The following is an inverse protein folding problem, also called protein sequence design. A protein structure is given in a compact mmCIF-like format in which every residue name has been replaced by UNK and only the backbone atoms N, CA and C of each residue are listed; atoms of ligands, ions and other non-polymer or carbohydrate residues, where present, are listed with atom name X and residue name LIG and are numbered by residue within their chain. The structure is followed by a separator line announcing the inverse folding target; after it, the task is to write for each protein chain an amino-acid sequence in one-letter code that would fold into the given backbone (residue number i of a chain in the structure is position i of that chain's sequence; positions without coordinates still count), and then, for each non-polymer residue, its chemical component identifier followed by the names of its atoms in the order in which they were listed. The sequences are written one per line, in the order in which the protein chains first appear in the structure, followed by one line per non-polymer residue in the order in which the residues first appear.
data_IF_994861122137
#
_entry.id   IF_994861122137
#
_cell.length_a   1.000
_cell.length_b   1.000
_cell.length_c   1.000
_cell.angle_alpha   90.00
_cell.angle_beta   90.00
_cell.angle_gamma   90.00
#
_symmetry.space_group_name_H-M   'P 1'
#
loop_
_entity.id
_entity.type
_entity.pdbx_description
1 polymer ?
#
# COMPACT_ATOMS: atom_id res chain seq x y z
N UNK A 1 -6.23 20.09 20.50
CA UNK A 1 -7.20 20.52 19.75
C UNK A 1 -6.49 20.77 18.42
N UNK A 2 -6.20 20.85 17.07
CA UNK A 2 -5.86 21.04 15.94
C UNK A 2 -7.31 21.74 15.51
N UNK A 3 -6.90 23.27 15.22
CA UNK A 3 -7.63 23.65 14.37
C UNK A 3 -7.55 23.62 13.12
N UNK A 4 -8.86 22.79 12.60
CA UNK A 4 -9.11 22.16 11.50
C UNK A 4 -9.29 23.42 10.34
N UNK A 5 -8.19 23.96 9.45
CA UNK A 5 -8.31 24.53 8.52
C UNK A 5 -8.82 23.68 7.64
N UNK A 6 -9.80 23.29 7.02
CA UNK A 6 -10.57 23.11 6.09
C UNK A 6 -9.82 23.03 4.82
N UNK A 7 -8.48 22.94 4.39
CA UNK A 7 -7.56 23.05 3.74
C UNK A 7 -8.67 22.31 2.52
N UNK A 8 -9.57 22.51 1.89
CA UNK A 8 -10.00 21.77 0.39
C UNK A 8 -9.06 21.17 0.20
N UNK A 9 -8.93 19.78 0.24
CA UNK A 9 -8.26 18.92 -0.44
C UNK A 9 -8.78 18.80 -2.12
N UNK A 10 -7.58 18.91 -1.98
CA UNK A 10 -6.94 19.01 -4.14
C UNK A 10 -7.26 17.60 -4.35
N UNK A 11 -8.50 17.16 -5.31
CA UNK A 11 -8.49 15.49 -5.14
C UNK A 11 -7.44 15.56 -6.45
N UNK A 12 -6.46 14.51 -6.32
CA UNK A 12 -5.61 14.98 -7.43
C UNK A 12 -5.64 13.34 -8.55
N UNK A 13 -6.37 12.11 -7.87
CA UNK A 13 -6.14 11.14 -9.32
C UNK A 13 -7.41 10.20 -8.25
N UNK A 14 -7.94 9.61 -9.47
CA UNK A 14 -9.01 8.25 -9.10
C UNK A 14 -7.91 7.22 -9.25
N UNK A 15 -8.17 5.98 -8.34
CA UNK A 15 -7.19 4.98 -7.74
C UNK A 15 -7.97 3.90 -7.45
N UNK A 16 -8.01 3.25 -8.45
CA UNK A 16 -8.84 2.00 -8.08
C UNK A 16 -8.65 0.66 -9.21
N UNK A 17 -8.04 -0.35 -8.45
CA UNK A 17 -7.72 -1.35 -8.87
C UNK A 17 -8.83 -2.35 -9.53
N UNK A 18 -8.96 -2.10 -10.93
CA UNK A 18 -10.44 -2.52 -11.95
C UNK A 18 -9.82 -4.18 -11.50
N UNK A 19 -9.21 -4.71 -11.90
CA UNK A 19 -9.17 -6.36 -12.02
C UNK A 19 -8.77 -7.39 -11.13
N UNK A 20 -9.53 -6.44 -9.54
CA UNK A 20 -9.87 -7.78 -8.42
C UNK A 20 -10.84 -9.13 -8.71
N UNK A 21 -10.17 -9.86 -8.37
CA UNK A 21 -11.27 -11.21 -8.40
C UNK A 21 -11.37 -11.66 -6.72
N UNK A 22 -12.30 -12.17 -6.54
CA UNK A 22 -12.50 -12.51 -5.11
C UNK A 22 -11.65 -13.21 -4.35
N UNK A 23 -10.48 -14.14 -4.99
CA UNK A 23 -9.78 -14.88 -4.50
C UNK A 23 -8.30 -14.54 -4.32
N UNK A 24 -8.00 -13.09 -4.87
CA UNK A 24 -6.84 -12.41 -4.42
C UNK A 24 -6.99 -11.62 -2.98
N UNK A 25 -6.89 -12.51 -1.58
CA UNK A 25 -7.37 -11.76 -0.54
C UNK A 25 -6.34 -11.96 0.44
N UNK A 26 -5.16 -12.61 0.07
CA UNK A 26 -3.70 -12.95 1.00
C UNK A 26 -2.48 -11.82 0.50
N UNK A 27 -2.80 -10.67 1.22
CA UNK A 27 -1.09 -9.85 1.06
C UNK A 27 0.17 -10.77 1.08
N UNK A 28 -0.07 -11.90 1.91
CA UNK A 28 1.59 -12.51 1.91
C UNK A 28 1.56 -13.20 0.91
N UNK A 29 0.89 -13.63 0.32
CA UNK A 29 1.07 -14.61 -1.08
C UNK A 29 1.57 -13.63 -2.13
N UNK A 30 1.55 -12.25 -2.04
CA UNK A 30 2.45 -11.14 -2.75
C UNK A 30 3.27 -10.89 -1.83
N UNK A 31 3.62 -10.68 -0.54
CA UNK A 31 5.08 -10.63 -0.27
C UNK A 31 6.33 -12.20 -0.75
N UNK A 32 5.39 -13.51 -0.47
CA UNK A 32 5.99 -14.82 -0.80
C UNK A 32 6.51 -14.34 -2.70
N UNK A 33 5.33 -13.66 -3.69
CA UNK A 33 5.68 -13.92 -4.50
C UNK A 33 7.50 -12.86 -5.30
N UNK A 34 7.51 -11.90 -4.38
CA UNK A 34 8.30 -11.08 -4.37
C UNK A 34 9.53 -11.75 -3.74
N UNK A 35 8.92 -12.56 -2.33
CA UNK A 35 10.61 -13.01 -1.69
C UNK A 35 11.21 -14.32 -2.89
N UNK A 36 10.55 -15.31 -3.84
CA UNK A 36 10.86 -16.18 -4.34
C UNK A 36 11.44 -16.18 -5.72
N UNK A 37 11.16 -14.37 -6.47
CA UNK A 37 11.90 -13.84 -7.13
C UNK A 37 13.06 -13.53 -6.67
N UNK A 38 13.33 -12.23 -5.79
CA UNK A 38 14.01 -12.15 -4.83
C UNK A 38 15.47 -11.56 -6.08
N UNK A 39 15.34 -10.66 -7.04
CA UNK A 39 15.84 -9.94 -8.03
C UNK A 39 16.28 -10.86 -9.13
N UNK A 40 15.67 -11.86 -8.73
CA UNK A 40 15.96 -13.33 -10.59
C UNK A 40 14.59 -12.51 -11.39
N UNK A 41 15.04 -13.08 -12.32
CA UNK A 41 14.32 -13.12 -13.66
C UNK A 41 13.61 -14.16 -13.50
N UNK A 42 11.93 -14.62 -13.53
CA UNK A 42 11.45 -16.43 -13.30
C UNK A 42 10.32 -16.45 -14.67
N UNK A 43 10.48 -17.41 -15.09
CA UNK A 43 9.40 -18.55 -15.98
C UNK A 43 8.49 -18.56 -14.97
N UNK A 44 7.31 -18.02 -15.26
CA UNK A 44 5.58 -18.52 -14.64
C UNK A 44 5.75 -19.54 -13.76
N UNK A 45 6.02 -20.87 -15.16
CA UNK A 45 5.86 -22.39 -14.39
C UNK A 45 6.81 -22.77 -13.15
N UNK A 46 8.46 -21.80 -12.78
CA UNK A 46 9.02 -21.96 -11.96
C UNK A 46 8.69 -21.72 -11.15
N UNK A 47 7.99 -20.19 -10.65
CA UNK A 47 7.25 -19.08 -9.94
C UNK A 47 6.19 -20.23 -9.10
N UNK A 48 5.31 -20.30 -10.18
CA UNK A 48 3.87 -21.10 -9.41
C UNK A 48 4.53 -22.87 -8.78
N UNK A 49 5.37 -23.23 -9.10
CA UNK A 49 5.99 -24.32 -8.50
C UNK A 49 6.53 -23.81 -6.95
N UNK A 50 7.44 -22.68 -7.03
CA UNK A 50 7.61 -22.36 -5.81
C UNK A 50 6.69 -21.79 -4.84
N UNK A 51 5.65 -21.64 -5.26
CA UNK A 51 4.98 -20.58 -4.45
C UNK A 51 3.89 -21.86 -3.77
N UNK A 52 3.78 -22.88 -5.01
CA UNK A 52 2.44 -23.86 -4.34
C UNK A 52 3.70 -24.31 -3.52
N UNK A 53 4.65 -24.93 -3.34
CA UNK A 53 5.16 -25.25 -2.42
C UNK A 53 5.38 -25.02 -1.05
N UNK A 54 5.46 -23.33 -1.22
CA UNK A 54 5.11 -22.55 0.62
C UNK A 54 3.91 -22.49 0.99
N UNK A 55 3.50 -22.75 -0.27
CA UNK A 55 1.82 -22.23 0.32
C UNK A 55 1.22 -23.73 0.80
N UNK A 56 1.70 -24.90 0.51
CA UNK A 56 1.66 -26.11 1.34
C UNK A 56 2.27 -26.52 2.49
N UNK A 57 3.51 -25.76 2.90
CA UNK A 57 3.70 -25.84 4.42
C UNK A 57 3.55 -24.46 5.07
N UNK A 58 2.86 -23.81 4.32
CA UNK A 58 1.80 -23.25 5.23
C UNK A 58 0.84 -23.47 5.50
N UNK A 59 0.17 -24.08 4.42
CA UNK A 59 -1.23 -25.08 5.02
C UNK A 59 -0.93 -25.75 6.75
N UNK A 60 0.62 -26.62 6.32
CA UNK A 60 0.41 -27.58 7.39
C UNK A 60 0.69 -26.97 8.96
N UNK A 61 1.30 -25.47 8.55
CA UNK A 61 1.74 -24.91 9.75
C UNK A 61 0.74 -23.82 10.67
N UNK A 62 0.55 -23.35 9.64
CA UNK A 62 -0.39 -22.34 10.19
C UNK A 62 -1.82 -22.81 9.92
N UNK A 63 -2.61 -22.75 10.89
CA UNK A 63 -4.18 -22.65 10.87
C UNK A 63 -4.82 -21.68 10.42
N UNK A 64 -4.60 -20.12 11.10
CA UNK A 64 -5.28 -19.03 10.18
C UNK A 64 -5.08 -19.07 8.73
N UNK A 65 -3.96 -19.94 8.02
CA UNK A 65 -3.59 -19.63 6.64
C UNK A 65 -4.63 -20.52 5.96
N UNK A 66 -4.30 -22.26 6.41
CA UNK A 66 -4.78 -22.95 6.45
C UNK A 66 -6.54 -22.74 5.90
N UNK A 67 -7.25 -22.04 6.61
CA UNK A 67 -8.64 -21.78 6.92
C UNK A 67 -9.06 -20.14 6.05
N UNK A 68 -7.84 -19.70 5.72
CA UNK A 68 -8.34 -18.23 4.92
C UNK A 68 -9.07 -18.88 3.60
N UNK A 69 -9.77 -17.72 3.58
CA UNK A 69 -10.05 -17.66 1.74
C UNK A 69 -9.05 -17.44 1.17
N UNK A 70 -8.81 -17.33 -0.37
CA UNK A 70 -7.66 -16.78 -1.38
C UNK A 70 -6.26 -17.57 -1.18
N UNK A 71 -6.22 -18.67 -0.56
CA UNK A 71 -5.23 -19.64 -0.05
C UNK A 71 -4.85 -20.20 -1.59
N UNK A 72 -3.42 -20.20 -2.50
CA UNK A 72 -3.60 -20.77 -3.49
C UNK A 72 -3.45 -22.31 -3.60
N UNK A 73 -3.12 -22.87 -2.99
CA UNK A 73 -3.00 -24.40 -2.69
C UNK A 73 -4.62 -24.68 -2.26
N UNK A 74 -5.32 -26.35 -1.99
CA UNK A 74 -5.90 -26.53 -0.70
C UNK A 74 -5.53 -28.52 -1.39
N UNK A 75 -4.75 -28.55 0.29
CA UNK A 75 -4.77 -29.89 0.33
C UNK A 75 -3.09 -29.93 -0.73
N UNK A 76 -2.30 -29.38 -1.05
CA UNK A 76 -1.68 -29.58 -2.00
C UNK A 76 -1.77 -29.31 -3.74
N UNK A 77 -3.16 -28.96 -3.74
CA UNK A 77 -3.98 -28.86 -5.45
C UNK A 77 -4.02 -27.38 -5.63
N UNK A 78 -3.05 -26.59 -6.73
CA UNK A 78 -3.37 -25.65 -7.00
C UNK A 78 -4.51 -25.19 -7.53
N UNK A 79 -4.70 -24.02 -6.74
CA UNK A 79 -6.23 -23.36 -7.30
C UNK A 79 -6.55 -22.09 -7.72
N UNK A 80 -7.52 -21.74 -8.94
CA UNK A 80 -7.19 -20.98 -9.49
C UNK A 80 -7.01 -19.41 -9.08
N UNK A 81 -6.88 -19.30 -7.67
CA UNK A 81 -6.51 -17.77 -7.05
C UNK A 81 -5.41 -17.53 -7.53
N UNK A 82 -3.84 -18.41 -7.65
CA UNK A 82 -2.25 -18.04 -7.83
C UNK A 82 -2.69 -17.06 -9.07
N UNK A 83 -3.31 -17.06 -10.43
CA UNK A 83 -3.20 -15.94 -11.53
C UNK A 83 -3.34 -14.46 -10.77
N UNK A 84 -4.51 -14.81 -10.34
CA UNK A 84 -4.78 -13.25 -9.57
C UNK A 84 -3.96 -12.46 -8.71
N UNK A 85 -2.82 -13.09 -8.54
CA UNK A 85 -2.11 -12.59 -7.29
C UNK A 85 -0.63 -12.01 -7.83
N UNK A 86 -0.35 -12.37 -9.26
CA UNK A 86 0.05 -12.23 -10.27
C UNK A 86 -0.26 -10.41 -10.56
N UNK A 87 -1.36 -10.78 -11.29
CA UNK A 87 -2.08 -9.37 -11.33
C UNK A 87 -1.97 -8.65 -10.33
N UNK A 88 -2.32 -8.63 -9.27
CA UNK A 88 -2.50 -8.26 -7.74
C UNK A 88 -0.80 -7.36 -7.53
N UNK A 89 0.10 -8.01 -7.72
CA UNK A 89 1.29 -7.65 -7.45
C UNK A 89 2.05 -6.82 -8.75
N UNK A 90 1.42 -7.23 -9.82
CA UNK A 90 1.47 -6.04 -11.12
C UNK A 90 0.67 -4.53 -10.59
N UNK A 91 -0.40 -5.10 -9.92
CA UNK A 91 -0.85 -3.23 -9.81
C UNK A 91 -0.19 -2.88 -8.34
N UNK A 92 0.24 -3.36 -7.88
CA UNK A 92 0.98 -3.01 -6.90
C UNK A 92 2.02 -2.23 -7.17
N UNK A 93 2.57 -2.63 -8.20
CA UNK A 93 3.83 -1.66 -8.99
C UNK A 93 5.29 -3.26 -8.31
N UNK A 94 5.20 -4.03 -8.33
CA UNK A 94 5.64 -4.73 -7.07
C UNK A 94 6.86 -5.97 -8.23
N UNK A 95 6.19 -6.40 -9.26
CA UNK A 95 6.59 -7.49 -10.32
C UNK A 95 6.17 -6.59 -11.51
N UNK A 96 7.01 -7.00 -12.37
CA UNK A 96 6.89 -7.00 -13.80
C UNK A 96 6.46 -8.51 -14.97
N UNK A 97 5.28 -8.67 -15.64
CA UNK A 97 5.24 -9.81 -16.05
C UNK A 97 5.81 -9.39 -17.89
N UNK A 98 6.27 -10.59 -18.19
CA UNK A 98 6.79 -9.84 -19.97
C UNK A 98 7.03 -11.50 -20.60
N UNK A 99 6.35 -11.96 -21.70
CA UNK A 99 6.26 -13.58 -22.06
C UNK A 99 6.13 -14.25 -21.64
N UNK A 100 5.23 -14.97 -20.39
CA UNK A 100 5.31 -15.60 -19.25
C UNK A 100 6.84 -15.88 -18.28
N UNK A 101 7.28 -14.58 -17.98
CA UNK A 101 8.88 -13.94 -17.72
C UNK A 101 8.09 -13.20 -16.12
N UNK A 102 8.33 -13.13 -15.06
CA UNK A 102 8.54 -12.36 -13.74
C UNK A 102 9.86 -11.54 -13.36
N UNK A 103 9.45 -10.69 -13.39
CA UNK A 103 10.83 -9.69 -12.48
C UNK A 103 10.40 -8.68 -11.44
N UNK A 104 10.90 -8.44 -10.53
CA UNK A 104 11.12 -7.06 -9.20
C UNK A 104 11.20 -5.93 -9.86
N UNK A 105 9.99 -5.31 -9.68
CA UNK A 105 10.02 -3.40 -9.99
C UNK A 105 11.39 -2.89 -8.44
N UNK A 106 11.61 -1.64 -9.20
CA UNK A 106 12.40 -1.00 -7.59
C UNK A 106 11.91 -1.07 -6.64
N UNK A 107 10.55 -1.35 -6.07
CA UNK A 107 9.74 -0.80 -5.43
C UNK A 107 9.62 -2.37 -4.81
N UNK A 108 9.78 -3.74 -5.38
CA UNK A 108 10.31 -4.79 -4.77
C UNK A 108 11.55 -4.93 -3.73
N UNK A 109 12.33 -4.15 -4.08
CA UNK A 109 13.96 -4.23 -3.62
C UNK A 109 13.43 -3.67 -2.13
N UNK A 110 12.11 -2.86 -1.82
CA UNK A 110 12.05 -1.88 -0.87
C UNK A 110 11.36 -3.15 0.44
N UNK A 111 10.60 -3.92 -0.67
CA UNK A 111 10.23 -5.11 0.76
C UNK A 111 11.24 -6.30 0.71
N UNK A 112 11.66 -6.31 -0.35
CA UNK A 112 12.90 -7.42 0.04
C UNK A 112 13.90 -7.13 1.42
N UNK A 113 14.40 -5.53 1.20
CA UNK A 113 14.87 -4.95 2.15
C UNK A 113 14.04 -5.16 3.70
N UNK A 114 12.80 -4.92 3.46
CA UNK A 114 12.24 -5.00 5.12
C UNK A 114 11.76 -6.63 5.66
N UNK A 115 12.02 -7.14 4.67
CA UNK A 115 11.88 -9.02 5.03
C UNK A 115 13.31 -9.02 5.75
N UNK A 116 14.50 -8.90 4.87
CA UNK A 116 15.48 -9.52 5.28
C UNK A 116 16.37 -8.78 6.67
N UNK A 117 15.88 -7.17 7.52
CA UNK A 117 15.87 -6.89 8.26
C UNK A 117 14.92 -7.82 9.77
N UNK A 118 14.42 -8.09 9.47
CA UNK A 118 13.05 -9.38 10.27
C UNK A 118 13.33 -10.88 10.22
N UNK A 119 14.65 -11.54 9.76
CA UNK A 119 14.13 -13.23 9.64
C UNK A 119 14.30 -13.33 10.79
N UNK A 120 14.66 -12.72 12.20
CA UNK A 120 14.33 -13.21 13.43
C UNK A 120 12.89 -13.39 14.30
N UNK A 121 11.98 -12.19 13.86
CA UNK A 121 10.50 -12.50 14.30
C UNK A 121 9.88 -13.15 13.45
N UNK A 122 10.06 -14.21 13.26
CA UNK A 122 9.23 -15.65 12.58
C UNK A 122 7.68 -15.00 13.78
N UNK A 123 6.87 -14.17 13.95
CA UNK A 123 5.62 -14.79 14.74
C UNK A 123 4.64 -15.53 13.85
N UNK A 124 3.52 -15.70 14.43
CA UNK A 124 2.59 -16.62 13.99
C UNK A 124 1.86 -15.72 12.97
N UNK A 125 1.89 -14.81 12.33
CA UNK A 125 1.26 -13.44 11.69
C UNK A 125 2.00 -13.62 9.99
N UNK A 126 0.66 -13.79 9.54
CA UNK A 126 1.35 -13.37 7.83
C UNK A 126 1.74 -12.29 7.55
N UNK A 127 1.64 -11.50 8.11
CA UNK A 127 2.14 -10.07 7.59
C UNK A 127 3.09 -9.43 8.75
N UNK A 128 4.42 -9.47 9.12
CA UNK A 128 5.52 -8.52 9.91
C UNK A 128 4.78 -7.11 9.64
N UNK A 129 5.05 -6.45 10.79
CA UNK A 129 4.82 -4.84 11.26
C UNK A 129 4.50 -3.98 9.80
N UNK A 130 5.84 -4.33 9.23
CA UNK A 130 7.03 -3.28 8.30
C UNK A 130 6.27 -3.77 7.10
N UNK A 131 5.85 -4.80 7.07
CA UNK A 131 4.88 -5.30 5.39
C UNK A 131 3.44 -4.31 5.54
N UNK A 132 3.10 -4.60 6.48
CA UNK A 132 1.28 -4.13 6.84
C UNK A 132 1.60 -2.11 6.37
N UNK A 133 2.89 -1.63 7.17
CA UNK A 133 3.07 0.11 6.84
C UNK A 133 3.26 -0.35 5.34
N UNK A 134 4.42 -1.14 4.55
CA UNK A 134 4.18 -0.82 3.48
C UNK A 134 3.06 -1.27 2.59
N UNK A 135 2.35 -2.20 2.99
CA UNK A 135 0.85 -2.37 1.88
C UNK A 135 0.18 -1.51 2.57
N UNK A 136 0.00 -1.14 3.42
CA UNK A 136 -1.01 0.29 3.63
C UNK A 136 -0.39 1.02 3.20
N UNK A 137 0.56 1.90 2.63
CA UNK A 137 1.55 3.07 1.49
C UNK A 137 0.84 2.52 0.16
N UNK A 138 1.46 1.25 -0.91
CA UNK A 138 0.94 1.07 -1.52
C UNK A 138 -0.43 1.19 -2.16
N UNK A 139 -0.95 0.30 -1.27
CA UNK A 139 -2.81 0.17 -1.41
C UNK A 139 -3.43 1.34 -1.46
N UNK A 140 -3.02 2.67 -0.23
CA UNK A 140 -3.50 3.71 -0.77
C UNK A 140 -3.21 4.86 -1.72
N UNK A 141 -1.71 3.99 -2.63
CA UNK A 141 -1.15 4.75 -3.74
C UNK A 141 -1.98 4.42 -4.68
N UNK A 142 -1.93 3.00 -4.99
CA UNK A 142 -2.86 2.21 -6.14
C UNK A 142 -4.37 2.45 -6.12
N UNK A 143 -4.81 1.89 -5.22
CA UNK A 143 -6.32 1.87 -4.51
C UNK A 143 -7.21 2.53 -4.07
N UNK A 144 -6.70 3.72 -3.42
CA UNK A 144 -7.49 4.73 -2.34
C UNK A 144 -8.89 4.28 -2.34
N UNK A 145 -9.31 4.59 -3.34
CA UNK A 145 -10.96 4.78 -3.91
C UNK A 145 -11.54 3.26 -3.39
N UNK A 146 -11.42 1.89 -3.45
CA UNK A 146 -11.38 1.22 -2.92
C UNK A 146 -11.06 1.01 -1.70
N UNK A 147 -10.15 1.31 -0.96
CA UNK A 147 -10.03 1.07 0.35
C UNK A 147 -10.74 1.86 0.82
N UNK A 148 -10.45 3.34 0.93
CA UNK A 148 -11.68 3.84 1.25
C UNK A 148 -12.86 3.89 1.50
N UNK A 149 -13.49 3.76 -0.08
CA UNK A 149 -14.79 3.29 0.13
C UNK A 149 -15.21 2.09 0.81
N UNK A 150 -14.44 0.86 1.19
CA UNK A 150 -14.51 -0.29 2.31
C UNK A 150 -14.59 0.34 3.85
N UNK A 151 -13.86 1.53 4.01
CA UNK A 151 -13.59 2.04 5.66
C UNK A 151 -14.57 2.77 5.70
N UNK A 152 -15.43 3.51 5.18
CA UNK A 152 -16.18 4.58 4.96
C UNK A 152 -17.56 3.70 5.21
N UNK A 153 -17.98 2.68 4.56
CA UNK A 153 -19.00 1.51 4.89
C UNK A 153 -19.20 1.18 6.23
N UNK A 154 -18.00 1.15 7.03
CA UNK A 154 -17.89 0.48 8.28
C UNK A 154 -18.15 1.70 9.16
N UNK A 155 -18.06 2.73 9.10
CA UNK A 155 -18.64 3.89 10.48
C UNK A 155 -19.06 3.65 11.47
N UNK A 156 -20.50 3.10 10.92
CA UNK A 156 -21.29 2.53 11.93
C UNK A 156 -20.90 1.26 12.88
N UNK A 157 -21.39 1.35 14.07
CA UNK A 157 -20.53 0.75 15.53
C UNK A 157 -20.49 -0.67 15.30
N UNK A 158 -21.76 -1.19 14.69
CA UNK A 158 -22.26 -1.95 15.41
C UNK A 158 -21.96 -3.56 14.53
N UNK A 159 -20.90 -3.33 13.63
CA UNK A 159 -20.23 -3.90 12.06
C UNK A 159 -21.25 -4.08 11.22
N UNK A 160 -21.27 -4.28 9.97
CA UNK A 160 -21.70 -4.76 8.81
C UNK A 160 -21.74 -6.19 8.33
N UNK A 161 -22.86 -7.33 8.22
CA UNK A 161 -22.77 -8.47 6.96
C UNK A 161 -22.06 -8.48 5.45
N UNK A 162 -21.24 -8.89 5.15
CA UNK A 162 -21.35 -9.01 3.77
C UNK A 162 -22.62 -9.05 2.90
N UNK A 163 -23.12 -9.62 3.46
CA UNK A 163 -24.31 -9.08 2.03
C UNK A 163 -25.18 -7.65 2.37
N UNK A 164 -25.34 -7.10 3.53
CA UNK A 164 -25.48 -5.83 3.47
C UNK A 164 -24.48 -4.59 3.25
N UNK A 165 -23.14 -5.25 2.89
CA UNK A 165 -22.34 -4.01 2.17
C UNK A 165 -22.46 -4.68 0.77
N UNK A 166 -23.02 -5.79 -0.10
CA UNK A 166 -22.87 -6.17 -1.08
C UNK A 166 -23.89 -5.35 -1.84
N UNK A 167 -24.84 -4.91 -1.43
CA UNK A 167 -26.62 -4.66 -1.30
C UNK A 167 -26.66 -3.11 -1.10
N UNK A 168 -25.69 -2.36 -0.16
CA UNK A 168 -25.44 -0.94 -0.19
C UNK A 168 -24.41 -0.57 -1.44
N UNK A 169 -23.60 -1.57 -1.94
CA UNK A 169 -22.47 -0.77 -2.68
C UNK A 169 -22.33 -0.11 -3.40
N UNK A 170 -23.14 -0.38 -4.74
CA UNK A 170 -23.84 0.79 -5.83
C UNK A 170 -24.24 1.99 -5.26
N UNK A 171 -24.87 1.80 -4.18
CA UNK A 171 -25.23 3.71 -4.14
C UNK A 171 -24.18 4.15 -2.99
N UNK A 172 -23.75 3.72 -1.83
CA UNK A 172 -22.60 3.99 -1.19
C UNK A 172 -21.12 4.29 -2.38
N UNK A 173 -20.75 3.52 -3.17
CA UNK A 173 -19.88 3.96 -4.85
C UNK A 173 -20.27 5.38 -5.16
N UNK A 174 -21.42 5.19 -6.11
CA UNK A 174 -22.05 6.44 -6.95
C UNK A 174 -22.07 7.56 -5.98
N UNK A 175 -22.50 7.60 -4.64
CA UNK A 175 -22.23 9.33 -3.90
C UNK A 175 -21.01 8.68 -3.72
N UNK A 176 -20.02 8.39 -3.46
CA UNK A 176 -18.37 8.71 -3.17
C UNK A 176 -17.55 8.64 -4.56
N UNK A 177 -18.22 8.91 -5.44
CA UNK A 177 -17.50 8.92 -7.21
C UNK A 177 -18.75 10.61 -7.62
N UNK A 178 -19.56 10.38 -7.16
CA UNK A 178 -19.83 12.15 -7.35
C UNK A 178 -19.61 13.43 -6.52
N UNK A 179 -19.41 12.65 -5.14
CA UNK A 179 -18.36 14.16 -4.42
C UNK A 179 -17.14 14.11 -4.80
N UNK A 180 -16.76 13.26 -5.49
CA UNK A 180 -15.36 13.33 -5.77
C UNK A 180 -14.45 13.83 -7.17
N UNK A 181 -16.33 13.94 -7.99
CA UNK A 181 -16.00 14.26 -9.15
C UNK A 181 -16.24 15.99 -9.31
N UNK A 182 -17.07 16.77 -8.43
CA UNK A 182 -16.92 17.59 -7.65
C UNK A 182 -15.73 18.43 -7.33
N UNK A 183 -14.77 17.55 -7.32
CA UNK A 183 -13.33 18.34 -6.52
C UNK A 183 -11.90 17.59 -7.40
N UNK A 184 -12.17 16.55 -8.03
CA UNK A 184 -11.14 16.03 -8.86
C UNK A 184 -10.63 17.44 -9.93
N UNK A 185 -9.52 16.88 -10.42
CA UNK A 185 -9.14 18.31 -11.20
C UNK A 185 -9.97 17.89 -13.05
N UNK A 186 -9.68 18.49 -14.03
CA UNK A 186 -10.52 18.10 -15.21
C UNK A 186 -9.81 16.89 -15.77
N UNK A 187 -8.73 16.53 -15.74
CA UNK A 187 -7.68 15.52 -16.36
C UNK A 187 -8.50 13.95 -15.89
N UNK A 188 -8.58 14.06 -15.19
CA UNK A 188 -8.97 12.78 -14.52
C UNK A 188 -10.77 12.84 -14.27
N UNK A 189 -11.37 13.32 -14.45
CA UNK A 189 -12.85 13.52 -14.61
C UNK A 189 -13.22 12.13 -15.19
N UNK A 190 -12.67 12.48 -16.35
CA UNK A 190 -13.20 11.10 -17.70
C UNK A 190 -13.26 9.57 -16.84
N UNK A 191 -12.27 9.53 -15.89
CA UNK A 191 -12.15 8.11 -15.14
C UNK A 191 -13.36 7.92 -14.48
N UNK A 192 -13.93 9.31 -13.71
CA UNK A 192 -14.57 8.80 -12.49
C UNK A 192 -16.01 8.53 -13.38
N UNK A 193 -16.03 9.54 -14.47
CA UNK A 193 -17.68 9.29 -15.29
C UNK A 193 -17.47 7.98 -16.04
N UNK A 194 -16.55 7.29 -16.99
CA UNK A 194 -16.65 6.13 -16.55
C UNK A 194 -16.64 4.98 -15.78
N UNK A 195 -16.35 5.03 -14.80
CA UNK A 195 -16.61 4.38 -13.55
C UNK A 195 -18.51 4.33 -12.96
N UNK A 196 -18.47 5.69 -13.01
CA UNK A 196 -20.16 5.92 -12.83
C UNK A 196 -20.89 4.96 -13.87
N UNK A 197 -20.64 5.28 -15.26
CA UNK A 197 -20.88 4.34 -16.78
C UNK A 197 -21.24 2.89 -16.07
N UNK A 198 -19.83 2.37 -15.90
CA UNK A 198 -19.82 1.06 -15.62
C UNK A 198 -20.82 0.65 -14.48
N UNK A 199 -21.03 1.21 -13.72
CA UNK A 199 -21.74 0.66 -12.29
C UNK A 199 -23.12 0.59 -12.29
N UNK A 200 -23.50 1.82 -13.24
CA UNK A 200 -25.14 2.20 -13.14
C UNK A 200 -25.66 1.74 -14.59
N UNK A 201 -24.72 1.65 -15.96
CA UNK A 201 -25.80 1.10 -17.24
C UNK A 201 -24.87 -0.62 -17.28
N UNK A 202 -24.13 -0.78 -16.68
CA UNK A 202 -23.09 -1.70 -17.73
C UNK A 202 -23.49 -3.28 -16.78
N UNK A 203 -23.41 -2.48 -15.43
CA UNK A 203 -23.22 -3.96 -14.17
C UNK A 203 -24.59 -4.28 -14.04
N UNK A 204 -25.01 -5.79 -14.70
CA UNK A 204 -26.57 -6.18 -14.43
C UNK A 204 -26.79 -6.70 -13.03
N UNK A 205 -26.20 -6.88 -11.89
CA UNK A 205 -25.89 -7.31 -10.44
C UNK A 205 -25.00 -6.44 -9.70
N UNK A 206 -25.16 -5.29 -9.49
CA UNK A 206 -24.10 -4.22 -8.81
C UNK A 206 -23.43 -5.45 -7.35
N UNK A 207 -24.34 -6.21 -7.22
CA UNK A 207 -24.05 -6.92 -5.66
C UNK A 207 -22.70 -8.55 -5.86
N UNK A 208 -23.23 -9.21 -7.13
CA UNK A 208 -22.10 -9.47 -7.46
C UNK A 208 -20.46 -9.20 -7.65
N UNK A 209 -20.68 -8.10 -8.95
CA UNK A 209 -19.56 -7.56 -8.81
C UNK A 209 -18.94 -6.83 -7.76
N UNK A 210 -19.76 -6.19 -6.49
CA UNK A 210 -19.17 -5.88 -5.44
C UNK A 210 -18.44 -6.76 -4.38
N UNK A 211 -18.86 -8.05 -4.50
CA UNK A 211 -18.36 -9.17 -3.94
C UNK A 211 -16.90 -9.18 -4.55
N UNK A 212 -16.62 -9.41 -5.74
CA UNK A 212 -15.00 -9.57 -6.13
C UNK A 212 -14.27 -8.14 -5.94
N UNK A 213 -15.01 -7.15 -5.19
CA UNK A 213 -14.23 -6.01 -5.08
C UNK A 213 -14.19 -5.67 -3.12
N UNK A 214 -14.93 -5.97 -3.11
CA UNK A 214 -15.08 -5.89 -1.46
C UNK A 214 -14.43 -6.85 -0.39
N UNK A 215 -14.82 -7.94 -0.68
CA UNK A 215 -14.48 -9.12 0.09
C UNK A 215 -12.68 -9.18 0.08
N UNK A 216 -12.13 -9.07 -1.33
CA UNK A 216 -10.33 -8.90 -0.96
C UNK A 216 -9.94 -7.95 -0.30
N UNK A 217 -10.82 -6.13 -0.42
CA UNK A 217 -10.37 -5.08 0.13
C UNK A 217 -11.04 -5.59 1.93
N UNK A 218 -11.63 -6.19 1.85
CA UNK A 218 -11.89 -6.25 3.49
C UNK A 218 -10.79 -7.12 3.99
N UNK A 219 -10.23 -8.33 3.30
CA UNK A 219 -9.33 -9.15 3.47
C UNK A 219 -8.02 -8.51 4.22
N UNK A 220 -7.88 -7.75 3.10
CA UNK A 220 -6.32 -6.61 3.19
C UNK A 220 -6.75 -5.96 4.40
N UNK A 221 -7.78 -5.16 4.63
CA UNK A 221 -7.83 -4.12 5.91
C UNK A 221 -7.45 -5.23 6.95
N UNK A 222 -8.17 -6.12 7.18
CA UNK A 222 -7.73 -7.29 8.39
C UNK A 222 -6.68 -7.70 8.71
N UNK A 223 -5.84 -7.97 7.23
CA UNK A 223 -4.71 -8.39 7.75
C UNK A 223 -3.15 -6.99 8.24
N UNK A 224 -4.02 -5.91 7.63
CA UNK A 224 -3.29 -4.44 7.65
C UNK A 224 -3.57 -4.20 9.67
N UNK A 225 -4.76 -4.64 10.15
CA UNK A 225 -5.16 -4.47 11.38
C UNK A 225 -6.34 -3.62 11.65
N UNK A 226 -6.69 -2.74 10.55
CA UNK A 226 -7.91 -1.88 10.18
C UNK A 226 -9.17 -2.40 10.47
N UNK A 227 -9.45 -3.91 9.66
CA UNK A 227 -10.77 -4.56 10.10
C UNK A 227 -10.59 -5.09 10.81
N UNK A 228 -11.55 -5.71 11.69
CA UNK A 228 -12.25 -6.84 12.06
C UNK A 228 -13.25 -7.85 11.46
N UNK A 229 -12.76 -8.78 11.46
CA UNK A 229 -13.72 -10.07 10.60
C UNK A 229 -14.32 -11.17 11.34
N UNK A 230 -15.45 -10.96 11.98
CA UNK A 230 -16.72 -11.82 12.56
C UNK A 230 -16.85 -12.84 11.92
N UNK A 231 -16.65 -14.09 11.78
CA UNK A 231 -17.54 -15.06 11.29
C UNK A 231 -18.28 -15.88 12.27
N UNK A 232 -19.55 -16.01 12.03
CA UNK A 232 -20.44 -16.79 12.97
C UNK A 232 -21.47 -17.28 11.76
N UNK A 233 -21.42 -18.29 12.02
CA UNK A 233 -22.02 -19.35 11.74
C UNK A 233 -23.20 -18.90 10.42
N UNK A 234 -22.06 -19.10 9.43
CA UNK A 234 -23.19 -18.91 7.77
C UNK A 234 -23.20 -17.55 7.10
N UNK A 235 -22.56 -16.21 8.22
CA UNK A 235 -22.43 -14.92 8.05
C UNK A 235 -21.17 -14.71 8.30
N UNK A 236 -20.32 -13.52 7.33
CA UNK A 236 -19.43 -12.34 7.87
C UNK A 236 -19.24 -11.23 8.05
N UNK A 237 -19.24 -10.70 9.19
CA UNK A 237 -19.67 -9.51 9.55
C UNK A 237 -18.11 -8.87 9.40
N UNK A 238 -17.70 -7.22 9.42
CA UNK A 238 -16.50 -6.85 8.85
C UNK A 238 -17.04 -5.51 10.25
N UNK A 239 -16.10 -5.27 10.81
CA UNK A 239 -16.07 -3.98 11.92
C UNK A 239 -14.91 -3.25 11.90
N UNK A 240 -14.51 -2.02 11.98
CA UNK A 240 -13.51 -1.15 12.34
C UNK A 240 -13.20 -1.74 13.40
N UNK A 241 -11.17 -1.69 13.31
CA UNK A 241 -10.96 -1.89 14.13
C UNK A 241 -11.08 -0.07 15.00
N UNK A 242 -9.85 -0.45 16.22
CA UNK A 242 -9.59 0.84 16.84
C UNK A 242 -8.58 1.57 15.71
N UNK A 243 -7.41 0.77 15.55
CA UNK A 243 -6.40 1.32 14.31
C UNK A 243 -7.09 1.88 12.80
N UNK A 244 -8.28 1.05 12.90
CA UNK A 244 -9.04 1.53 11.52
C UNK A 244 -9.41 2.77 11.65
N UNK A 245 -10.64 3.14 12.92
CA UNK A 245 -11.04 4.21 13.59
C UNK A 245 -9.92 5.64 13.57
N UNK A 246 -9.00 5.32 13.99
CA UNK A 246 -7.87 6.23 13.96
C UNK A 246 -7.95 6.65 12.89
N UNK A 247 -7.41 5.79 11.78
CA UNK A 247 -6.89 6.05 10.41
C UNK A 247 -8.56 7.13 10.12
N UNK A 248 -9.29 7.15 10.25
CA UNK A 248 -10.90 7.50 9.67
C UNK A 248 -10.66 8.56 10.02
N UNK A 249 -9.98 9.31 11.06
CA UNK A 249 -10.33 10.19 11.84
C UNK A 249 -9.45 11.39 11.77
N UNK A 250 -7.91 10.89 10.95
CA UNK A 250 -6.67 11.38 10.49
C UNK A 250 -6.70 11.51 8.99
N UNK A 251 -8.10 10.87 8.34
CA UNK A 251 -8.08 11.20 6.79
C UNK A 251 -8.68 12.56 6.54
N UNK A 252 -8.44 13.15 5.26
CA UNK A 252 -9.43 14.54 4.72
C UNK A 252 -10.81 14.14 4.64
N UNK A 253 -11.41 14.83 4.97
CA UNK A 253 -12.77 14.70 4.13
C UNK A 253 -13.26 15.73 3.18
N UNK A 254 -13.98 14.96 2.15
CA UNK A 254 -14.18 15.82 1.19
C UNK A 254 -15.94 16.04 1.08
N UNK A 255 -16.57 15.74 1.91
CA UNK A 255 -17.92 15.69 1.64
C UNK A 255 -18.63 16.52 3.21
N UNK A 256 -19.45 17.52 2.77
CA UNK A 256 -20.07 18.03 3.85
C UNK A 256 -20.93 17.37 4.57
N UNK A 257 -22.36 16.49 4.00
CA UNK A 257 -23.45 15.79 4.64
C UNK A 257 -22.71 14.71 4.72
N UNK A 258 -21.90 14.36 4.25
CA UNK A 258 -21.51 12.85 4.41
C UNK A 258 -19.88 13.25 4.96
N UNK A 259 -19.42 12.08 5.86
CA UNK A 259 -18.26 11.83 5.89
C UNK A 259 -17.34 10.61 5.32
N UNK A 260 -17.12 11.31 3.68
CA UNK A 260 -16.23 10.99 2.78
C UNK A 260 -15.11 11.38 2.98
N UNK A 261 -13.72 10.51 3.39
CA UNK A 261 -12.78 10.61 3.33
C UNK A 261 -12.09 10.38 2.28
N UNK A 262 -11.00 11.29 1.65
CA UNK A 262 -10.41 11.10 0.51
C UNK A 262 -9.01 11.41 0.67
N UNK A 263 -7.79 11.22 0.15
CA UNK A 263 -6.36 11.33 0.11
C UNK A 263 -5.93 11.97 -1.38
N UNK A 264 -4.86 12.68 -1.36
CA UNK A 264 -4.04 13.44 -2.70
C UNK A 264 -2.64 12.50 -2.22
N UNK A 265 -2.15 12.62 -3.72
CA UNK A 265 -0.69 12.22 -3.04
C UNK A 265 0.30 14.03 -2.80
N UNK A 266 -0.13 14.67 -2.66
CA UNK A 266 0.21 15.44 -1.68
C UNK A 266 0.05 15.12 -0.13
N UNK A 267 -0.98 14.63 0.39
CA UNK A 267 -1.58 14.26 1.42
C UNK A 267 -0.50 12.34 1.82
N UNK A 268 -0.34 11.77 0.91
CA UNK A 268 0.39 10.76 0.50
C UNK A 268 2.19 11.34 1.06
N UNK A 269 2.49 11.92 0.29
CA UNK A 269 3.74 12.80 0.26
C UNK A 269 4.17 13.44 1.60
N UNK A 270 3.10 14.20 2.50
CA UNK A 270 3.43 15.14 3.42
C UNK A 270 3.25 14.74 4.52
N UNK A 271 1.78 12.82 5.14
CA UNK A 271 1.49 12.89 6.21
C UNK A 271 1.09 11.81 6.29
N UNK A 272 1.10 10.65 5.37
CA UNK A 272 1.07 9.14 5.42
C UNK A 272 2.29 8.28 6.65
N UNK A 273 3.48 8.71 6.51
CA UNK A 273 4.44 8.17 7.84
C UNK A 273 3.81 9.35 9.42
N UNK A 274 3.51 10.59 9.30
CA UNK A 274 3.01 10.94 10.50
C UNK A 274 1.86 10.22 10.66
N UNK A 275 0.79 10.07 9.89
CA UNK A 275 -0.31 8.93 10.24
C UNK A 275 0.05 7.86 10.59
N UNK A 276 0.84 6.79 9.94
CA UNK A 276 0.99 5.67 10.50
C UNK A 276 1.59 5.47 12.21
N UNK A 277 2.56 6.61 12.73
CA UNK A 277 2.99 6.94 14.03
C UNK A 277 1.61 6.97 14.83
N UNK A 278 1.00 7.68 14.32
CA UNK A 278 -0.27 7.74 15.00
C UNK A 278 -1.38 6.37 15.11
N UNK A 279 -1.78 6.18 14.07
CA UNK A 279 -2.58 4.79 14.08
C UNK A 279 -2.21 3.73 15.33
N UNK A 280 -1.09 3.56 14.84
CA UNK A 280 -0.12 2.67 15.37
C UNK A 280 0.04 2.44 17.08
N UNK A 281 0.09 4.14 17.29
CA UNK A 281 0.64 4.39 18.89
C UNK A 281 1.82 3.94 18.78
N UNK A 282 2.75 3.98 18.56
CA UNK A 282 4.25 3.73 17.91
C UNK A 282 4.78 4.59 19.62
N UNK A 283 5.43 3.80 20.46
CA UNK A 283 5.99 4.66 21.65
C UNK A 283 7.74 4.80 20.84
N UNK A 284 8.40 5.67 21.40
CA UNK A 284 9.40 6.26 21.60
C UNK A 284 10.09 6.66 19.88
N UNK A 285 9.14 7.07 19.42
CA UNK A 285 9.15 7.72 17.78
C UNK A 285 9.79 9.37 17.94
N UNK A 286 10.62 9.50 17.32
CA UNK A 286 11.19 11.37 17.23
C UNK A 286 10.19 11.90 15.99
N UNK A 287 10.38 12.74 15.47
CA UNK A 287 9.69 13.56 14.27
C UNK A 287 10.98 14.20 13.72
N UNK A 288 11.48 13.60 12.46
CA UNK A 288 13.01 14.21 11.75
C UNK A 288 13.03 15.78 12.17
N UNK A 289 11.84 16.30 12.02
CA UNK A 289 11.82 17.71 12.03
C UNK A 289 12.38 18.31 13.31
N UNK A 290 11.79 17.66 14.23
CA UNK A 290 12.57 17.51 15.43
C UNK A 290 13.78 17.61 16.43
N UNK A 291 14.45 17.16 15.26
CA UNK A 291 15.75 16.74 15.35
C UNK A 291 16.58 17.79 15.11
N UNK A 292 17.85 17.60 16.18
CA UNK A 292 18.77 18.71 15.68
C UNK A 292 19.73 18.07 13.95
N UNK A 293 20.07 19.38 13.62
CA UNK A 293 20.42 19.40 12.31
C UNK A 293 21.60 18.23 11.80
N UNK A 294 22.45 18.08 12.66
CA UNK A 294 23.10 17.53 12.73
C UNK A 294 23.15 15.84 12.71
N UNK A 295 22.05 15.48 13.36
CA UNK A 295 21.74 14.27 13.59
C UNK A 295 20.75 13.80 12.31
N UNK A 296 20.01 15.07 12.21
CA UNK A 296 19.24 14.54 10.88
C UNK A 296 19.81 14.24 9.32
N UNK A 297 21.19 15.14 9.44
CA UNK A 297 21.60 14.82 8.42
C UNK A 297 22.59 13.57 8.63
N UNK A 298 22.62 13.23 9.43
CA UNK A 298 23.43 11.71 9.82
C UNK A 298 22.91 10.30 9.39
N UNK A 299 21.84 10.66 9.92
CA UNK A 299 20.43 9.50 9.73
C UNK A 299 20.11 9.31 8.47
N UNK A 300 19.88 10.38 7.67
CA UNK A 300 19.37 10.50 6.42
C UNK A 300 20.78 10.10 5.38
N UNK A 301 21.71 10.74 6.39
CA UNK A 301 23.04 10.45 5.12
C UNK A 301 23.09 8.67 5.12
N UNK A 302 23.14 8.06 6.24
CA UNK A 302 23.60 6.55 6.61
C UNK A 302 22.04 5.75 6.04
N UNK A 303 20.65 6.94 5.60
CA UNK A 303 19.83 6.11 5.14
C UNK A 303 20.01 6.04 3.85
N UNK A 304 20.16 6.53 2.95
CA UNK A 304 20.81 7.02 1.87
C UNK A 304 22.28 6.13 1.50
N UNK A 305 22.77 5.73 2.01
CA UNK A 305 24.31 4.82 1.88
C UNK A 305 23.12 3.83 1.82
N UNK A 306 22.41 3.17 2.58
CA UNK A 306 21.72 2.04 2.46
C UNK A 306 21.20 1.61 1.20
N UNK A 307 20.30 3.03 0.85
CA UNK A 307 19.16 3.07 -0.45
C UNK A 307 20.39 2.48 -1.70
N UNK A 308 21.40 3.49 -1.66
CA UNK A 308 22.38 3.16 -2.64
C UNK A 308 22.76 1.57 -3.13
N UNK A 309 22.69 1.27 -1.61
CA UNK A 309 22.88 -0.74 -1.94
C UNK A 309 21.80 -1.73 -2.04
N UNK A 310 20.51 -1.38 -1.82
CA UNK A 310 19.40 -1.91 -1.93
C UNK A 310 18.26 -1.81 -2.50
N UNK A 311 18.08 0.11 -3.19
CA UNK A 311 17.35 0.51 -4.10
C UNK A 311 18.37 0.09 -5.65
N UNK A 312 17.36 -0.39 -6.50
CA UNK A 312 18.47 -1.29 -7.80
C UNK A 312 18.19 0.37 -8.62
N UNK A 313 19.94 0.75 -9.15
CA UNK A 313 19.87 1.57 -9.99
C UNK A 313 20.26 0.88 -11.25
N UNK A 314 19.17 1.48 -11.99
CA UNK A 314 19.21 1.08 -13.24
C UNK A 314 20.63 1.14 -14.53
N UNK A 315 21.66 2.24 -13.93
CA UNK A 315 22.69 3.01 -14.17
C UNK A 315 23.53 3.61 -13.46
N UNK A 316 24.69 3.72 -13.07
CA UNK A 316 25.59 4.56 -12.55
C UNK A 316 25.54 5.65 -11.14
N UNK A 317 25.37 5.38 -10.00
CA UNK A 317 25.48 6.39 -9.12
C UNK A 317 23.86 7.16 -9.16
N UNK A 318 22.61 6.18 -9.62
CA UNK A 318 21.34 6.92 -9.43
C UNK A 318 20.51 6.22 -9.11
N UNK A 319 19.78 6.79 -8.05
CA UNK A 319 18.52 6.29 -7.56
C UNK A 319 17.32 6.43 -7.65
N UNK A 320 16.29 5.63 -8.21
CA UNK A 320 14.82 6.05 -8.65
C UNK A 320 14.42 7.06 -7.40
N UNK A 321 13.82 8.15 -7.58
CA UNK A 321 13.45 8.92 -6.72
C UNK A 321 12.60 8.48 -5.72
N UNK A 322 10.83 7.83 -5.99
CA UNK A 322 10.00 7.80 -5.52
C UNK A 322 10.20 6.58 -4.54
N UNK A 323 10.99 5.82 -5.33
CA UNK A 323 11.60 4.07 -4.44
C UNK A 323 12.44 4.99 -3.58
N UNK A 324 13.17 5.64 -3.55
CA UNK A 324 14.18 5.94 -2.53
C UNK A 324 13.44 6.62 -1.44
N UNK A 325 12.07 7.59 -1.97
CA UNK A 325 11.64 8.27 -0.77
C UNK A 325 10.99 7.29 0.11
N UNK A 326 10.51 6.41 -0.12
CA UNK A 326 9.71 5.32 0.33
C UNK A 326 10.57 4.39 0.94
N UNK A 327 11.96 4.22 0.74
CA UNK A 327 12.97 3.01 1.17
C UNK A 327 13.42 3.88 2.47
N UNK A 328 13.75 5.13 1.92
CA UNK A 328 14.17 6.51 3.18
C UNK A 328 13.55 6.08 4.36
N UNK A 329 12.34 6.87 4.05
CA UNK A 329 10.83 6.71 5.28
C UNK A 329 11.02 5.38 6.12
N UNK A 330 10.87 4.23 5.09
CA UNK A 330 10.53 2.80 5.64
C UNK A 330 11.94 2.93 6.99
N UNK A 331 13.27 3.16 6.21
CA UNK A 331 14.44 2.56 6.92
C UNK A 331 14.19 3.58 8.46
N UNK A 332 13.96 4.86 8.18
CA UNK A 332 14.17 5.79 9.46
C UNK A 332 13.31 5.34 10.15
N UNK A 333 11.65 5.10 9.84
CA UNK A 333 10.77 4.45 11.04
C UNK A 333 11.04 3.25 11.54
N UNK A 334 11.29 2.16 10.74
CA UNK A 334 11.78 0.25 11.35
C UNK A 334 13.29 0.66 12.12
N UNK A 335 14.05 1.33 11.53
CA UNK A 335 15.09 1.12 12.38
C UNK A 335 15.77 1.95 13.34
N UNK A 336 15.24 3.09 13.26
CA UNK A 336 16.24 4.41 13.81
C UNK A 336 14.20 4.83 14.78
N UNK A 337 13.68 4.40 14.55
CA UNK A 337 12.71 5.22 15.32
C UNK A 337 11.59 6.44 14.63
N UNK A 338 12.57 7.05 13.75
CA UNK A 338 12.30 8.27 12.92
C UNK A 338 11.11 8.60 12.53
N UNK A 339 10.28 9.60 12.62
CA UNK A 339 9.08 9.82 11.30
C UNK A 339 9.73 10.85 10.18
N UNK A 340 10.10 10.41 9.37
CA UNK A 340 9.53 11.38 8.05
C UNK A 340 8.99 10.95 7.04
N UNK A 341 8.64 12.14 6.36
CA UNK A 341 8.08 12.08 4.78
C UNK A 341 8.55 12.51 4.14
N UNK A 342 8.06 12.28 2.79
CA UNK A 342 8.81 12.44 1.59
C UNK A 342 8.94 14.23 1.13
N UNK A 343 7.84 14.67 1.66
CA UNK A 343 8.49 16.14 1.32
C UNK A 343 9.51 16.97 2.60
N UNK A 344 9.64 16.46 3.04
CA UNK A 344 10.94 16.48 4.06
C UNK A 344 12.75 15.91 3.68
N UNK A 345 12.07 15.15 2.93
CA UNK A 345 13.31 14.27 2.37
C UNK A 345 13.46 14.96 0.93
N UNK A 346 12.64 15.56 0.23
CA UNK A 346 12.52 16.91 -0.91
C UNK A 346 13.34 17.86 -0.16
N UNK A 347 12.76 18.16 0.33
CA UNK A 347 13.28 19.82 1.19
C UNK A 347 14.82 19.48 1.51
N UNK A 348 15.53 18.39 2.44
CA UNK A 348 16.56 18.08 2.74
C UNK A 348 17.11 17.81 1.31
N UNK A 349 17.34 17.45 0.43
CA UNK A 349 17.69 17.02 -0.92
C UNK A 349 18.06 18.19 -2.04
N UNK A 350 16.88 19.20 -1.53
CA UNK A 350 16.82 20.78 -2.55
C UNK A 350 18.14 21.32 -2.95
N UNK A 351 18.84 21.49 -1.57
CA UNK A 351 20.23 22.34 -1.87
C UNK A 351 21.40 21.66 -1.72
N UNK A 352 21.50 20.34 -2.69
CA UNK A 352 22.75 19.05 -2.91
C UNK A 352 22.84 18.88 -1.29
N UNK A 353 22.60 17.58 -0.62
CA UNK A 353 22.95 16.93 0.36
C UNK A 353 24.49 16.50 0.45
N UNK A 354 25.64 16.90 1.33
CA UNK A 354 26.09 16.05 1.22
C UNK A 354 26.66 15.25 2.60
N UNK A 355 27.03 14.42 2.30
CA UNK A 355 27.21 13.28 3.39
C UNK A 355 28.85 12.48 3.06
N UNK A 356 29.54 12.01 4.15
CA UNK A 356 30.70 10.80 3.92
C UNK A 356 31.51 11.17 2.35
N UNK A 357 32.05 12.41 2.04
CA UNK A 357 32.10 12.76 0.95
C UNK A 357 31.41 12.39 -0.87
N UNK A 358 29.82 11.80 -0.11
CA UNK A 358 29.34 12.37 -1.73
C UNK A 358 28.79 13.27 -1.72
N UNK A 359 27.89 13.91 -2.87
CA UNK A 359 26.90 14.68 -2.87
C UNK A 359 25.85 14.17 -3.23
N UNK A 360 24.24 13.92 -2.83
CA UNK A 360 23.29 13.60 -3.11
C UNK A 360 22.39 14.37 -3.78
N UNK A 361 21.66 14.73 -5.35
CA UNK A 361 21.61 15.83 -5.51
C UNK A 361 20.10 15.21 -6.32
N UNK A 362 19.09 15.28 -6.43
CA UNK A 362 17.28 15.20 -6.97
C UNK A 362 17.42 15.82 -8.24
N UNK A 363 17.39 14.80 -9.19
CA UNK A 363 16.32 15.81 -10.58
C UNK A 363 14.89 15.19 -10.72
N UNK A 364 14.77 16.35 -11.15
CA UNK A 364 13.16 16.11 -10.95
C UNK A 364 12.89 16.14 -12.63
N UNK A 365 12.36 15.38 -13.31
CA UNK A 365 11.69 15.08 -14.63
C UNK A 365 10.48 15.72 -14.89
N UNK A 366 10.31 15.65 -16.02
CA UNK A 366 8.47 15.79 -16.50
C UNK A 366 7.85 14.39 -15.79
N UNK A 367 8.42 13.07 -16.18
CA UNK A 367 7.85 12.27 -15.65
C UNK A 367 7.99 11.55 -14.39
N UNK A 368 7.07 11.14 -13.18
CA UNK A 368 7.88 11.02 -12.26
C UNK A 368 8.35 9.44 -12.33
N UNK A 369 8.80 8.80 -13.20
CA UNK A 369 9.63 7.69 -13.70
C UNK A 369 10.86 8.20 -14.11
N UNK A 370 11.05 8.78 -14.29
CA UNK A 370 12.59 9.57 -14.94
C UNK A 370 12.96 10.26 -13.97
N UNK A 371 12.18 10.71 -12.73
CA UNK A 371 13.06 11.30 -11.49
C UNK A 371 14.27 10.84 -10.70
N UNK A 372 15.12 11.29 -10.86
CA UNK A 372 16.04 10.16 -9.83
C UNK A 372 17.23 11.00 -8.76
N UNK A 373 17.99 10.85 -7.53
CA UNK A 373 18.65 10.96 -6.89
C UNK A 373 20.07 11.24 -7.65
N UNK A 374 20.64 11.84 -8.17
CA UNK A 374 22.31 11.58 -8.08
C UNK A 374 23.22 11.19 -7.19
N UNK A 375 24.30 10.17 -7.29
CA UNK A 375 25.06 10.60 -5.85
C UNK A 375 26.42 10.95 -7.08
N UNK A 376 27.40 11.77 -6.25
CA UNK A 376 28.35 12.22 -7.28
C UNK A 376 29.89 12.28 -5.91
N UNK A 377 30.57 11.78 -5.99
CA UNK A 377 32.09 11.36 -5.19
C UNK A 377 32.86 12.89 -5.04
N UNK A 378 33.08 13.60 -4.28
CA UNK A 378 33.33 14.56 -4.04
C UNK A 378 35.13 14.26 -3.89
N UNK A 379 36.11 15.06 -4.69
CA UNK A 379 37.69 14.35 -4.37
C UNK A 379 38.55 15.41 -3.35
#
# INVERSE_FOLDING_TARGET
MAEQHSDQLSVDNFRFIENLQTTARQLAVVTETVRQLNNKQLPKRLLDEMLISWSLNEELKNEAYRQSKGKITNNGKKTAALRYYYGLAESLGLIQGFNNVFIDTNISYILLYLLSVNEAEQTSQLLSFQERIFYLFQLLQTDADGILLCLDQLTESLGKSQSDLQKSFKEVLNKRLATKQERISPSYRHLITNKLRAVNYIWRSPEVYAEHIIAPRYEWLSTLGLVEILRIKGSTKYKLSEVGKRLLQLLPNIGQEHRITDISEVWLNKSFFDTVGHIYSLKDIEYFSALPIQTRNHLLGEALEKAAKNVKSSVGFRLPLNSTYLFLSMELLVNKKTIINFSQIKEALESSFIYDNKSYNQKISGRLSESYITITINK
#
